data_IF_575643999802
#
_entry.id   IF_575643999802
#
_cell.length_a   1.000
_cell.length_b   1.000
_cell.length_c   1.000
_cell.angle_alpha   90.00
_cell.angle_beta   90.00
_cell.angle_gamma   90.00
#
_symmetry.space_group_name_H-M   'P 1'
#
loop_
_entity.id
_entity.type
_entity.pdbx_description
1 polymer ?
#
# COMPACT_ATOMS: atom_id res chain seq x y z
N UNK A 1 -2.62 -8.76 -10.08
CA UNK A 1 -3.63 -8.32 -8.79
C UNK A 1 -4.90 -9.31 -9.58
N UNK A 2 -5.69 -10.10 -8.28
CA UNK A 2 -6.57 -11.11 -8.42
C UNK A 2 -7.45 -9.97 -7.98
N UNK A 3 -9.05 -11.13 -8.02
CA UNK A 3 -10.19 -10.19 -7.60
C UNK A 3 -10.48 -9.83 -6.65
N UNK A 4 -9.84 -11.43 -5.35
CA UNK A 4 -10.42 -10.63 -3.92
C UNK A 4 -9.25 -9.03 -3.44
N UNK A 5 -8.12 -9.33 -3.98
CA UNK A 5 -7.03 -8.36 -3.92
C UNK A 5 -7.77 -6.52 -4.25
N UNK A 6 -8.58 -6.55 -5.30
CA UNK A 6 -8.94 -5.97 -5.94
C UNK A 6 -10.15 -5.25 -5.11
N UNK A 7 -11.13 -6.29 -4.82
CA UNK A 7 -12.23 -6.34 -4.13
C UNK A 7 -12.06 -5.33 -2.15
N UNK A 8 -11.01 -6.17 -1.85
CA UNK A 8 -10.43 -6.10 -0.52
C UNK A 8 -9.87 -4.06 -0.95
N UNK A 9 -9.10 -3.77 -1.91
CA UNK A 9 -9.18 -1.99 -2.01
C UNK A 9 -10.44 -1.75 -1.80
N UNK A 10 -11.37 -2.20 -2.81
CA UNK A 10 -12.96 -1.75 -2.96
C UNK A 10 -13.29 -1.22 -1.54
N UNK A 11 -13.27 -2.16 -0.46
CA UNK A 11 -13.97 -2.36 0.76
C UNK A 11 -13.12 -1.02 1.58
N UNK A 12 -11.98 -1.02 1.44
CA UNK A 12 -10.66 -0.08 1.98
C UNK A 12 -11.20 1.82 1.77
N UNK A 13 -11.54 1.51 -0.25
CA UNK A 13 -11.77 2.95 -0.25
C UNK A 13 -13.63 3.12 0.14
N UNK A 14 -14.21 2.25 0.36
CA UNK A 14 -15.22 2.63 0.78
C UNK A 14 -15.59 3.26 2.12
N UNK A 15 -14.92 2.37 2.81
CA UNK A 15 -14.86 2.57 4.45
C UNK A 15 -14.10 4.17 5.06
N UNK A 16 -12.84 3.99 4.05
CA UNK A 16 -12.06 4.96 4.81
C UNK A 16 -11.46 6.53 3.69
N UNK A 17 -11.90 6.51 2.50
CA UNK A 17 -11.59 7.67 1.55
C UNK A 17 -13.05 7.86 1.27
N UNK A 18 -13.83 7.39 0.92
CA UNK A 18 -15.15 7.93 0.28
C UNK A 18 -15.57 8.84 1.26
N UNK A 19 -15.87 8.52 2.87
CA UNK A 19 -16.97 9.39 3.42
C UNK A 19 -16.01 10.96 3.68
N UNK A 20 -14.74 11.16 3.37
CA UNK A 20 -13.99 12.23 3.57
C UNK A 20 -14.93 13.41 3.12
N UNK A 21 -14.90 14.38 3.26
CA UNK A 21 -15.54 15.67 3.20
C UNK A 21 -14.98 17.29 2.95
N UNK A 22 -13.48 16.62 2.79
CA UNK A 22 -12.52 17.75 2.37
C UNK A 22 -13.23 18.03 0.92
N UNK A 23 -12.51 19.20 0.51
CA UNK A 23 -13.33 19.65 -1.22
C UNK A 23 -12.14 19.45 -2.07
N UNK A 24 -10.94 18.96 -0.98
CA UNK A 24 -9.74 18.96 -2.15
C UNK A 24 -9.48 17.50 -2.82
N UNK A 25 -9.17 17.25 -3.80
CA UNK A 25 -8.86 16.10 -4.42
C UNK A 25 -7.51 15.54 -4.10
N UNK A 26 -7.98 14.42 -3.71
CA UNK A 26 -6.99 13.51 -2.56
C UNK A 26 -5.68 12.90 -3.74
N UNK A 27 -4.66 13.25 -3.28
CA UNK A 27 -3.66 12.59 -3.93
C UNK A 27 -3.07 10.92 -3.71
N UNK A 28 -3.19 9.96 -4.21
CA UNK A 28 -2.47 8.21 -4.61
C UNK A 28 -1.41 8.08 -5.14
N UNK A 29 -0.77 7.82 -4.51
CA UNK A 29 0.46 6.92 -4.84
C UNK A 29 0.46 5.69 -4.81
N UNK A 30 0.19 4.31 -5.78
CA UNK A 30 0.13 3.09 -5.60
C UNK A 30 1.52 2.32 -5.65
N UNK A 31 2.27 2.40 -4.78
CA UNK A 31 3.85 1.36 -4.81
C UNK A 31 3.65 -0.14 -5.41
N UNK A 32 4.27 -0.76 -6.50
CA UNK A 32 4.24 -1.56 -7.06
C UNK A 32 3.08 -1.70 -8.21
N UNK A 33 2.86 -0.34 -9.05
CA UNK A 33 2.04 -0.79 -9.59
C UNK A 33 1.99 -1.16 -10.90
N UNK A 34 2.79 -1.75 -11.54
CA UNK A 34 3.10 -2.21 -12.76
C UNK A 34 1.60 -2.85 -12.81
N UNK A 35 1.02 -2.70 -14.05
CA UNK A 35 -0.07 -3.85 -14.56
C UNK A 35 0.26 -4.94 -14.96
N UNK A 36 0.25 -6.25 -14.90
CA UNK A 36 0.56 -7.29 -15.21
C UNK A 36 -0.77 -7.99 -15.40
N UNK A 37 -1.91 -7.82 -14.77
CA UNK A 37 -3.12 -8.51 -14.78
C UNK A 37 -4.12 -7.87 -13.83
N UNK A 38 -4.01 -6.26 -14.17
CA UNK A 38 -5.09 -5.57 -13.12
C UNK A 38 -4.77 -4.61 -12.35
N UNK A 39 -5.39 -3.04 -12.33
CA UNK A 39 -4.60 -2.58 -11.06
C UNK A 39 -5.33 -1.94 -10.59
N UNK A 40 -5.02 -0.73 -9.64
CA UNK A 40 -6.08 -0.02 -8.51
C UNK A 40 -6.59 1.29 -8.85
N UNK A 41 -5.97 1.53 -9.94
CA UNK A 41 -7.06 2.85 -10.79
C UNK A 41 -8.15 2.91 -10.84
N UNK A 42 -8.87 2.01 -11.10
CA UNK A 42 -10.51 2.16 -11.20
C UNK A 42 -10.98 2.39 -10.19
N UNK A 43 -10.45 2.05 -8.89
CA UNK A 43 -11.22 2.47 -7.25
C UNK A 43 -11.23 4.15 -7.21
N UNK A 44 -9.85 4.69 -7.66
CA UNK A 44 -9.56 6.03 -7.23
C UNK A 44 -10.03 6.82 -8.17
N UNK A 45 -11.04 6.92 -9.00
CA UNK A 45 -11.93 7.74 -9.79
C UNK A 45 -12.15 8.87 -8.89
N UNK A 46 -11.71 9.95 -9.39
CA UNK A 46 -11.96 11.53 -8.59
C UNK A 46 -10.88 11.51 -7.74
N UNK A 47 -9.39 10.62 -7.59
CA UNK A 47 -8.35 11.33 -7.05
C UNK A 47 -7.46 11.29 -8.14
N UNK A 48 -6.12 11.85 -7.73
CA UNK A 48 -5.12 12.55 -8.28
C UNK A 48 -4.40 11.21 -8.41
N UNK A 49 -4.50 10.33 -9.08
CA UNK A 49 -3.95 9.29 -8.81
C UNK A 49 -2.49 8.79 -9.92
N UNK A 50 -1.46 8.52 -9.36
CA UNK A 50 -0.27 8.04 -9.94
C UNK A 50 0.34 6.73 -9.61
N UNK A 51 0.74 5.68 -10.13
CA UNK A 51 1.50 5.17 -10.03
C UNK A 51 3.18 4.79 -9.62
N UNK A 52 3.41 4.28 -9.11
CA UNK A 52 5.04 4.12 -8.78
C UNK A 52 5.52 2.40 -9.21
N UNK A 53 6.57 2.37 -9.84
CA UNK A 53 6.72 0.92 -9.62
C UNK A 53 8.39 1.40 -10.25
N UNK A 54 9.51 -0.01 -9.31
CA UNK A 54 11.08 0.17 -10.16
C UNK A 54 11.38 0.00 -11.45
N UNK A 55 10.06 -0.18 -12.05
CA UNK A 55 10.34 -0.33 -13.74
C UNK A 55 9.16 -0.06 -14.79
N UNK A 56 9.58 0.51 -15.95
CA UNK A 56 8.56 1.25 -16.78
C UNK A 56 7.43 0.37 -17.49
N UNK A 57 6.33 0.70 -17.45
CA UNK A 57 5.36 0.07 -17.73
C UNK A 57 3.79 0.53 -18.03
N UNK A 58 3.13 -1.05 -18.09
CA UNK A 58 1.28 -0.14 -17.90
C UNK A 58 1.17 0.82 -16.58
N UNK A 59 0.33 1.26 -16.34
CA UNK A 59 -0.12 1.78 -14.69
C UNK A 59 1.24 2.44 -14.60
N UNK A 60 2.72 2.41 -15.13
CA UNK A 60 3.11 3.47 -14.11
C UNK A 60 3.47 4.68 -14.53
N UNK A 61 3.21 5.59 -13.93
CA UNK A 61 3.94 7.23 -13.51
C UNK A 61 5.36 7.55 -13.72
N UNK A 62 4.92 6.82 -12.17
CA UNK A 62 6.61 7.25 -11.91
C UNK A 62 8.19 6.29 -11.84
N UNK A 63 8.85 6.25 -12.20
CA UNK A 63 10.03 5.14 -11.93
C UNK A 63 11.25 5.62 -10.71
N UNK A 64 10.62 4.78 -9.94
CA UNK A 64 11.28 4.82 -8.55
C UNK A 64 11.63 3.78 -8.04
N UNK A 65 12.80 3.31 -7.33
CA UNK A 65 12.85 2.41 -6.43
C UNK A 65 11.67 2.85 -4.88
N UNK A 66 10.77 1.79 -4.55
CA UNK A 66 10.35 2.07 -3.32
C UNK A 66 10.91 2.54 -2.01
N UNK A 67 11.85 2.21 -1.63
CA UNK A 67 12.73 2.90 -0.55
C UNK A 67 13.17 4.29 -0.33
N UNK A 68 13.07 4.70 -2.18
CA UNK A 68 13.57 6.10 -2.17
C UNK A 68 12.70 7.19 -3.45
N UNK A 69 11.64 7.49 -3.31
CA UNK A 69 10.88 8.15 -4.28
C UNK A 69 11.48 9.28 -4.04
N UNK A 70 11.04 10.61 -4.97
CA UNK A 70 10.74 11.80 -5.76
C UNK A 70 10.56 12.54 -4.37
N UNK A 71 9.50 11.92 -3.98
CA UNK A 71 8.48 13.31 -3.40
C UNK A 71 9.09 13.47 -2.11
N UNK A 72 8.25 14.67 -1.36
CA UNK A 72 8.91 15.65 -0.37
C UNK A 72 8.02 14.76 1.06
N UNK A 73 8.18 14.82 2.19
CA UNK A 73 7.57 14.24 3.71
C UNK A 73 6.37 15.12 3.21
N UNK A 74 5.56 14.56 4.00
CA UNK A 74 3.79 14.73 4.35
C UNK A 74 3.17 15.31 2.98
N UNK A 75 3.01 14.75 1.81
CA UNK A 75 2.79 15.53 0.86
C UNK A 75 1.84 14.48 0.25
N UNK A 76 1.60 13.14 0.37
CA UNK A 76 0.75 12.19 -0.21
C UNK A 76 -1.06 12.24 0.52
N UNK A 77 -1.85 11.96 0.35
CA UNK A 77 -3.06 11.96 1.17
C UNK A 77 -3.43 10.27 1.43
N UNK A 78 -2.93 9.33 0.44
CA UNK A 78 -2.71 8.29 0.63
C UNK A 78 -2.07 7.52 -0.47
N UNK A 79 -1.46 6.57 0.09
CA UNK A 79 -0.78 5.34 -0.29
C UNK A 79 -1.24 4.18 -0.29
N UNK A 80 -1.30 3.31 -1.40
CA UNK A 80 -1.68 2.04 -1.71
C UNK A 80 -0.25 1.14 -2.24
N UNK A 81 -0.51 -0.20 -1.65
CA UNK A 81 0.05 -1.41 -2.47
C UNK A 81 -0.40 -2.93 -2.11
N UNK A 82 -0.44 -2.96 -3.43
CA UNK A 82 -1.22 -4.58 -3.13
C UNK A 82 -0.12 -5.63 -4.08
N UNK A 83 -0.19 -6.96 -3.83
CA UNK A 83 0.25 -7.89 -4.43
C UNK A 83 1.61 -7.51 -4.75
N UNK A 84 2.72 -6.81 -3.68
CA UNK A 84 3.83 -5.84 -4.26
C UNK A 84 5.01 -6.50 -2.89
N UNK A 85 4.67 -6.42 -1.83
CA UNK A 85 5.46 -6.68 -0.59
C UNK A 85 5.88 -7.86 -0.61
N UNK A 86 5.33 -8.93 -0.85
CA UNK A 86 5.81 -10.50 -0.94
C UNK A 86 7.16 -10.63 -1.70
N UNK A 87 7.23 -9.24 -3.34
CA UNK A 87 8.37 -9.41 -4.13
C UNK A 87 9.82 -8.49 -3.33
N UNK A 88 9.26 -7.41 -2.85
CA UNK A 88 10.48 -6.36 -2.37
C UNK A 88 11.00 -7.11 -0.84
N UNK A 89 12.28 -7.35 -1.39
CA UNK A 89 13.32 -8.23 -0.42
C UNK A 89 13.70 -6.99 0.68
N UNK A 90 13.80 -5.37 0.83
CA UNK A 90 13.46 -4.81 2.06
C UNK A 90 12.32 -4.23 1.93
N UNK A 91 10.75 -4.46 2.00
CA UNK A 91 9.89 -4.13 2.06
C UNK A 91 9.72 -2.91 3.78
N UNK A 92 10.81 -3.07 4.43
CA UNK A 92 10.32 -2.41 5.29
C UNK A 92 11.22 -1.67 5.55
N UNK A 93 11.92 -0.98 4.30
CA UNK A 93 12.38 0.40 3.77
C UNK A 93 11.46 0.78 3.28
N UNK A 94 10.49 0.31 2.32
CA UNK A 94 9.76 1.07 1.32
C UNK A 94 8.97 1.42 2.49
N UNK A 95 8.28 0.97 3.11
CA UNK A 95 7.21 1.13 4.47
C UNK A 95 8.04 2.10 4.94
N UNK A 96 8.94 2.55 5.40
CA UNK A 96 9.11 3.42 6.29
C UNK A 96 9.48 4.93 5.04
N UNK A 97 9.83 4.71 4.05
CA UNK A 97 9.32 5.84 3.10
C UNK A 97 8.18 6.44 3.07
N UNK A 98 7.43 5.51 3.02
CA UNK A 98 5.81 5.37 2.39
C UNK A 98 5.26 6.31 3.73
N UNK A 99 5.89 5.82 4.83
CA UNK A 99 5.45 6.66 6.11
C UNK A 99 6.44 8.01 6.06
N UNK A 100 7.28 8.41 5.40
CA UNK A 100 7.93 9.84 5.40
C UNK A 100 6.92 10.67 4.53
N UNK A 101 6.43 10.31 3.16
CA UNK A 101 5.71 11.09 2.49
C UNK A 101 4.13 10.99 2.74
N UNK A 102 3.93 10.24 3.70
CA UNK A 102 2.16 10.14 3.86
C UNK A 102 2.28 11.11 4.82
N UNK A 103 1.10 12.56 4.21
CA UNK A 103 0.69 13.66 5.14
C UNK A 103 0.27 13.07 7.06
N UNK A 104 0.43 13.90 7.76
CA UNK A 104 -0.42 13.84 9.16
C UNK A 104 -2.09 13.36 8.44
N UNK A 105 -2.85 12.35 9.26
CA UNK A 105 -4.10 12.28 8.85
C UNK A 105 -3.91 11.31 7.71
N UNK A 106 -3.48 10.98 7.01
CA UNK A 106 -3.43 10.30 5.55
C UNK A 106 -3.15 9.00 6.31
N UNK A 107 -3.93 8.10 5.35
CA UNK A 107 -3.63 6.49 5.04
C UNK A 107 -2.66 6.24 4.19
N UNK A 108 -2.66 4.51 4.69
CA UNK A 108 -1.42 3.74 3.88
C UNK A 108 -2.21 2.52 3.85
N UNK A 109 -2.49 1.59 2.86
CA UNK A 109 -3.58 0.35 2.93
C UNK A 109 -2.49 -0.74 1.99
N UNK A 110 -1.83 -1.39 2.50
CA UNK A 110 -1.12 -2.66 1.85
C UNK A 110 -2.23 -3.69 2.16
N UNK A 111 -1.78 -4.85 0.98
CA UNK A 111 -2.23 -6.03 0.97
C UNK A 111 -1.24 -6.83 0.11
N UNK A 112 -0.76 -8.02 0.95
CA UNK A 112 0.17 -9.00 0.48
C UNK A 112 -0.40 -10.69 0.72
N UNK A 113 0.18 -11.66 0.23
CA UNK A 113 -0.44 -12.54 0.63
C UNK A 113 -0.05 -13.35 1.50
N UNK A 114 -0.83 -14.18 2.61
CA UNK A 114 -0.08 -15.21 3.69
C UNK A 114 -0.03 -16.03 3.23
N UNK A 115 -0.48 -16.59 2.61
CA UNK A 115 -0.39 -18.17 2.19
C UNK A 115 0.09 -18.27 0.13
N UNK A 116 -0.21 -19.50 0.03
CA UNK A 116 -0.27 -19.53 -1.59
C UNK A 116 1.67 -20.14 -2.05
N UNK A 117 1.71 -20.44 -3.46
CA UNK A 117 3.19 -21.03 -3.85
C UNK A 117 3.49 -20.25 -4.36
N UNK A 118 5.74 -19.96 -3.94
CA UNK A 118 6.43 -19.82 -4.75
C UNK A 118 5.70 -19.24 -6.23
N UNK A 119 5.51 -17.83 -6.09
CA UNK A 119 5.73 -17.11 -7.73
C UNK A 119 7.02 -15.98 -7.67
N UNK A 120 7.19 -16.05 -8.71
CA UNK A 120 8.49 -14.81 -8.82
C UNK A 120 7.58 -14.08 -9.95
N UNK A 121 8.26 -12.51 -9.24
CA UNK A 121 8.05 -11.30 -10.03
C UNK A 121 8.80 -10.09 -9.60
N UNK A 122 10.17 -9.79 -9.92
CA UNK A 122 11.03 -10.68 -10.10
C UNK A 122 11.60 -12.02 -9.25
N UNK A 123 11.14 -11.56 -7.61
CA UNK A 123 11.68 -12.13 -6.41
C UNK A 123 10.16 -12.86 -6.04
N UNK A 124 9.76 -13.66 -5.50
CA UNK A 124 9.21 -13.95 -4.16
C UNK A 124 9.71 -14.07 -2.67
N UNK A 125 9.76 -13.20 -1.65
CA UNK A 125 10.32 -13.14 -0.62
C UNK A 125 9.57 -13.60 0.78
N UNK A 126 8.36 -13.02 0.77
CA UNK A 126 7.33 -13.35 1.68
C UNK A 126 5.98 -13.41 2.13
N UNK A 127 6.18 -13.68 2.86
CA UNK A 127 4.09 -14.16 3.55
C UNK A 127 3.61 -13.30 4.66
N UNK A 128 2.90 -12.53 4.34
CA UNK A 128 2.00 -11.56 5.88
C UNK A 128 1.05 -11.94 6.02
N UNK A 129 1.53 -12.49 7.77
CA UNK A 129 0.35 -12.78 8.84
C UNK A 129 -0.56 -11.19 8.98
N UNK A 130 -1.91 -11.24 9.89
CA UNK A 130 -2.14 -10.23 10.38
C UNK A 130 -0.96 -9.56 11.54
N UNK A 131 -0.49 -9.75 12.23
CA UNK A 131 0.43 -9.50 13.18
C UNK A 131 1.69 -8.76 12.69
N UNK A 132 2.01 -8.89 11.49
CA UNK A 132 3.43 -8.64 10.74
C UNK A 132 2.75 -6.71 10.58
N UNK A 133 1.57 -6.48 10.00
CA UNK A 133 1.40 -4.89 10.33
C UNK A 133 1.20 -4.26 11.85
N UNK A 134 1.38 -5.26 12.52
CA UNK A 134 1.66 -4.42 14.07
C UNK A 134 2.86 -4.35 14.13
N UNK A 135 3.37 -5.71 14.18
CA UNK A 135 5.04 -5.21 13.77
C UNK A 135 5.88 -4.19 13.16
N UNK A 136 5.05 -4.03 11.91
CA UNK A 136 5.84 -2.87 11.31
C UNK A 136 5.48 -1.87 11.44
N UNK A 137 4.20 -1.18 11.65
CA UNK A 137 3.65 0.20 13.03
C UNK A 137 4.66 0.22 13.93
N UNK A 138 5.15 -0.93 14.98
CA UNK A 138 5.93 -1.18 16.11
C UNK A 138 7.38 -0.50 15.31
N UNK A 139 7.89 -1.00 14.23
CA UNK A 139 9.31 -0.57 13.73
C UNK A 139 9.31 0.69 12.96
N UNK A 140 8.42 1.31 12.29
CA UNK A 140 8.01 2.51 11.75
C UNK A 140 8.53 3.45 12.91
N UNK A 141 7.50 3.18 14.21
CA UNK A 141 7.71 4.13 15.37
C UNK A 141 8.96 4.33 16.12
N UNK A 142 9.69 3.39 15.76
CA UNK A 142 11.18 3.32 16.52
C UNK A 142 12.02 4.10 15.66
N UNK A 143 11.36 4.49 14.71
CA UNK A 143 12.63 4.77 13.34
C UNK A 143 11.89 6.32 13.52
N UNK A 144 11.42 6.72 14.12
CA UNK A 144 10.79 7.95 14.50
C UNK A 144 9.26 8.64 13.62
N UNK A 145 8.37 7.69 12.99
CA UNK A 145 7.18 7.80 12.55
C UNK A 145 6.14 7.65 13.77
N UNK A 146 5.20 8.41 13.16
CA UNK A 146 4.18 8.40 14.34
C UNK A 146 3.00 7.48 13.76
N UNK A 147 2.78 6.26 13.19
CA UNK A 147 1.90 5.92 12.73
C UNK A 147 0.99 4.52 13.45
N UNK A 148 0.11 4.51 13.33
CA UNK A 148 -1.26 3.85 13.93
C UNK A 148 -1.50 2.67 12.73
N UNK A 149 -1.54 1.47 13.76
CA UNK A 149 -2.59 0.27 12.86
C UNK A 149 -3.51 0.79 13.30
N UNK A 150 -4.78 0.62 12.04
CA UNK A 150 -6.30 1.30 11.72
C UNK A 150 -7.29 -0.36 11.96
N UNK A 151 -6.56 -1.09 10.69
CA UNK A 151 -7.15 -2.13 10.89
C UNK A 151 -6.20 -2.97 10.54
N UNK A 152 -6.82 -4.32 10.61
CA UNK A 152 -5.87 -5.98 9.80
C UNK A 152 -6.38 -6.93 10.17
N UNK A 153 -6.26 -7.63 9.33
CA UNK A 153 -7.69 -8.60 8.76
C UNK A 153 -6.53 -9.58 7.88
N UNK A 154 -7.17 -11.21 7.34
CA UNK A 154 -6.84 -12.18 6.50
C UNK A 154 -7.90 -11.91 5.90
N UNK A 155 -8.11 -12.13 4.46
CA UNK A 155 -9.06 -12.58 3.76
C UNK A 155 -8.53 -13.71 3.14
N UNK A 156 -10.03 -14.90 3.90
CA UNK A 156 -9.82 -16.15 3.17
C UNK A 156 -10.28 -16.77 1.84
N UNK A 157 -11.20 -16.15 1.28
CA UNK A 157 -11.97 -15.85 0.34
C UNK A 157 -11.07 -16.95 -0.70
N UNK A 158 -9.38 -16.38 -1.30
CA UNK A 158 -8.82 -17.61 -1.99
C UNK A 158 -7.69 -18.25 -1.71
N UNK A 159 -6.99 -18.91 -2.11
CA UNK A 159 -5.96 -19.64 -1.53
C UNK A 159 -4.49 -18.73 -1.27
N UNK A 160 -4.65 -17.43 -1.63
CA UNK A 160 -3.70 -16.85 -1.33
C UNK A 160 -3.96 -15.85 0.00
N UNK A 161 -5.10 -16.12 0.60
CA UNK A 161 -5.41 -15.72 2.25
C UNK A 161 -5.08 -14.21 2.05
N UNK A 162 -5.23 -13.52 1.54
CA UNK A 162 -5.27 -11.89 1.31
C UNK A 162 -4.66 -11.53 2.67
N UNK A 163 -3.34 -10.57 3.08
CA UNK A 163 -3.59 -10.07 4.83
C UNK A 163 -3.18 -8.29 3.84
N UNK A 164 -4.34 -8.11 4.75
CA UNK A 164 -4.59 -6.85 4.90
C UNK A 164 -3.99 -5.78 6.12
N UNK A 165 -3.24 -4.54 5.79
CA UNK A 165 -2.85 -3.81 7.22
C UNK A 165 -3.24 -2.00 6.44
N UNK A 166 -4.24 -1.54 7.42
CA UNK A 166 -4.10 -0.44 7.11
C UNK A 166 -3.84 0.42 7.96
N UNK A 167 -3.06 1.56 7.66
CA UNK A 167 -2.67 2.50 8.81
C UNK A 167 -2.75 3.93 8.58
N UNK A 168 -2.57 4.66 9.42
CA UNK A 168 -2.90 5.77 9.74
C UNK A 168 -1.64 6.89 10.27
N UNK A 169 -1.09 8.08 9.86
CA UNK A 169 0.08 9.17 10.23
C UNK A 169 -0.46 9.65 10.88
N UNK A 170 -0.70 9.58 12.62
CA UNK A 170 -1.05 10.39 13.07
C UNK A 170 -0.59 11.61 13.52
N UNK A 171 -2.10 12.82 13.50
CA UNK A 171 -1.56 14.17 13.64
C UNK A 171 -0.60 13.87 14.45
N UNK A 172 0.62 15.64 15.41
CA UNK A 172 1.43 15.67 16.01
C UNK A 172 0.54 16.76 17.03
#
# INVERSE_FOLDING_TARGET
>A
MHDTAFNNCVKFYDKYVSPRTDTTTPSVIDFGAYDVNGCLKPIFKGCDYQGLDMSAGPNVDIVSLGDKTPFEDNIIDIITSSSNFEHDDCFWMTFLEMCRIVKPGGLIYINAPSTGPYHMFPGDCWRFYADSWKGLAKWANKNGHNIQLVESYIDKETFWCDSIGIFKKKST
#
